data_IF_814613492697
#
_entry.id   IF_814613492697
#
_cell.length_a   1.000
_cell.length_b   1.000
_cell.length_c   1.000
_cell.angle_alpha   90.00
_cell.angle_beta   90.00
_cell.angle_gamma   90.00
#
_symmetry.space_group_name_H-M   'P 1'
#
loop_
_entity.id
_entity.type
_entity.pdbx_description
1 polymer ?
#
# COMPACT_ATOMS: atom_id res chain seq x y z
N UNK A 1 -26.49 -11.00 3.16
CA UNK A 1 -25.64 -11.97 3.85
C UNK A 1 -24.65 -12.67 3.14
N UNK A 2 -23.93 -12.06 2.01
CA UNK A 2 -22.62 -12.57 1.24
C UNK A 2 -21.45 -11.76 1.71
N UNK A 3 -21.41 -10.60 2.72
CA UNK A 3 -19.89 -10.48 2.34
C UNK A 3 -18.59 -11.16 2.86
N UNK A 4 -19.31 -11.32 4.32
CA UNK A 4 -18.40 -11.72 5.63
C UNK A 4 -17.84 -13.15 4.60
N UNK A 5 -18.22 -13.86 4.00
CA UNK A 5 -17.49 -15.47 3.21
C UNK A 5 -16.62 -14.88 2.06
N UNK A 6 -17.32 -13.71 1.30
CA UNK A 6 -16.11 -13.58 0.11
C UNK A 6 -14.97 -13.15 0.41
N UNK A 7 -14.82 -12.10 1.78
CA UNK A 7 -13.41 -11.83 2.30
C UNK A 7 -12.88 -12.91 2.59
N UNK A 8 -13.11 -13.89 3.86
CA UNK A 8 -12.89 -14.95 4.34
C UNK A 8 -12.02 -15.60 3.30
N UNK A 9 -12.91 -16.16 2.21
CA UNK A 9 -12.51 -17.21 0.80
C UNK A 9 -11.40 -16.64 0.37
N UNK A 10 -11.32 -15.54 0.24
CA UNK A 10 -9.86 -14.87 -0.40
C UNK A 10 -8.93 -14.64 -0.09
N UNK A 11 -9.12 -13.91 1.65
CA UNK A 11 -7.91 -14.46 2.33
C UNK A 11 -7.25 -15.61 2.50
N UNK A 12 -8.13 -17.16 2.61
CA UNK A 12 -7.24 -17.94 3.10
C UNK A 12 -6.66 -18.64 1.34
N UNK A 13 -7.78 -18.44 0.57
CA UNK A 13 -6.58 -18.30 -0.81
C UNK A 13 -5.66 -17.82 -1.27
N UNK A 14 -5.51 -16.68 -0.83
CA UNK A 14 -4.27 -16.12 -0.72
C UNK A 14 -3.37 -16.71 -0.12
N UNK A 15 -3.54 -16.67 1.58
CA UNK A 15 -2.25 -17.58 2.12
C UNK A 15 -2.22 -19.13 1.72
N UNK A 16 -2.86 -19.70 1.74
CA UNK A 16 -2.87 -21.38 1.03
C UNK A 16 -1.82 -21.18 -0.01
N UNK A 17 -2.27 -20.12 -1.25
CA UNK A 17 -1.18 -20.39 -2.38
C UNK A 17 0.27 -19.90 -1.66
N UNK A 18 0.15 -18.98 -1.03
CA UNK A 18 1.68 -18.16 -0.83
C UNK A 18 2.82 -19.60 0.08
N UNK A 19 1.89 -20.06 0.81
CA UNK A 19 2.36 -20.84 1.81
C UNK A 19 3.21 -22.36 0.89
N UNK A 20 2.31 -22.91 0.05
CA UNK A 20 2.36 -23.77 -0.93
C UNK A 20 3.36 -23.52 -1.89
N UNK A 21 3.47 -22.57 -2.30
CA UNK A 21 4.83 -21.79 -2.87
C UNK A 21 6.26 -21.82 -2.56
N UNK A 22 6.18 -21.55 -0.74
CA UNK A 22 7.20 -21.53 0.08
C UNK A 22 7.50 -20.18 0.70
N UNK A 23 6.78 -19.45 -0.02
CA UNK A 23 6.72 -18.12 0.99
C UNK A 23 6.13 -17.88 2.39
N UNK A 24 7.28 -17.26 3.07
CA UNK A 24 6.96 -16.64 4.57
C UNK A 24 5.75 -15.88 4.48
N UNK A 25 4.33 -16.27 4.68
CA UNK A 25 3.45 -15.20 4.65
C UNK A 25 3.10 -14.76 6.49
N UNK A 26 3.18 -13.62 6.62
CA UNK A 26 3.15 -12.16 7.41
C UNK A 26 1.88 -11.19 7.33
N UNK A 27 0.66 -11.82 8.12
CA UNK A 27 -0.43 -11.16 7.87
C UNK A 27 -0.23 -9.11 8.58
N UNK A 28 -0.41 -8.44 8.01
CA UNK A 28 -0.42 -6.90 8.21
C UNK A 28 -1.60 -6.36 8.39
N UNK A 29 -2.28 -5.86 9.32
CA UNK A 29 -2.81 -4.96 9.88
C UNK A 29 -3.10 -3.68 9.27
N UNK A 30 -4.42 -3.58 8.52
CA UNK A 30 -4.59 -2.42 7.95
C UNK A 30 -4.43 -1.04 8.61
N UNK A 31 -4.47 -1.34 9.66
CA UNK A 31 -3.70 0.31 10.39
C UNK A 31 -2.79 0.47 10.48
N UNK A 32 -1.83 -0.39 10.64
CA UNK A 32 -0.21 -0.63 10.66
C UNK A 32 0.39 -0.37 9.68
N UNK A 33 0.29 -0.63 8.34
CA UNK A 33 1.34 0.06 7.40
C UNK A 33 0.50 1.41 7.01
N UNK A 34 -0.75 1.56 7.53
CA UNK A 34 -1.18 3.45 6.98
C UNK A 34 -0.77 4.08 7.88
N UNK A 35 -0.50 4.06 9.32
CA UNK A 35 0.58 4.47 10.32
C UNK A 35 1.76 4.78 9.57
N UNK A 36 2.20 3.62 9.36
CA UNK A 36 4.29 3.86 9.09
C UNK A 36 4.33 4.86 7.87
N UNK A 37 3.41 4.80 6.95
CA UNK A 37 3.31 5.37 5.32
C UNK A 37 2.79 7.05 5.78
N UNK A 38 2.45 8.03 7.28
CA UNK A 38 2.26 8.99 7.78
C UNK A 38 0.71 8.98 7.02
N UNK A 39 -0.14 8.32 6.76
CA UNK A 39 -1.46 8.09 6.24
C UNK A 39 -2.67 8.35 7.79
N UNK A 40 -1.83 8.87 8.78
CA UNK A 40 -2.71 9.18 10.24
C UNK A 40 -3.24 10.61 10.05
N UNK A 41 -4.63 10.57 9.77
CA UNK A 41 -5.37 11.90 9.33
C UNK A 41 -6.93 11.48 9.10
N UNK A 42 -7.50 10.38 9.79
CA UNK A 42 -8.68 10.06 9.98
C UNK A 42 -9.57 9.50 8.47
N UNK A 43 -9.09 9.86 7.10
CA UNK A 43 -9.75 10.00 6.37
C UNK A 43 -8.01 8.90 5.44
N UNK A 44 -7.52 7.71 5.35
CA UNK A 44 -7.12 7.79 4.32
C UNK A 44 -7.76 7.19 3.08
N UNK A 45 -8.25 7.77 1.83
CA UNK A 45 -9.56 7.56 0.84
C UNK A 45 -8.64 6.22 -0.14
N UNK A 46 -9.26 6.36 -1.16
CA UNK A 46 -8.25 5.42 -2.34
C UNK A 46 -7.40 5.88 -3.19
N UNK A 47 -7.80 7.57 -2.94
CA UNK A 47 -7.62 8.51 -3.95
C UNK A 47 -5.67 8.79 -3.17
N UNK A 48 -5.78 8.78 -1.86
CA UNK A 48 -4.46 9.08 -1.12
C UNK A 48 -3.52 7.95 -1.09
N UNK A 49 -3.92 6.55 -1.28
CA UNK A 49 -3.27 5.25 -1.71
C UNK A 49 -2.60 5.45 -2.64
N UNK A 50 -3.29 6.06 -4.04
CA UNK A 50 -2.25 6.21 -4.97
C UNK A 50 -1.77 7.34 -5.26
N UNK A 51 -2.20 8.20 -4.83
CA UNK A 51 -1.34 9.15 -4.73
C UNK A 51 0.46 8.93 -4.03
N UNK A 52 0.26 8.58 -3.13
CA UNK A 52 1.60 7.75 -1.92
C UNK A 52 2.56 6.67 -2.63
N UNK A 53 1.50 5.91 -3.27
CA UNK A 53 2.28 5.21 -4.35
C UNK A 53 2.59 5.18 -5.34
N UNK A 54 2.36 6.59 -5.96
CA UNK A 54 2.92 6.86 -7.15
C UNK A 54 4.33 7.83 -7.04
N UNK A 55 4.22 8.37 -5.35
CA UNK A 55 5.53 8.89 -4.93
C UNK A 55 6.69 8.02 -4.50
N UNK A 56 5.90 7.08 -3.78
CA UNK A 56 7.20 5.71 -3.64
C UNK A 56 7.84 5.18 -4.57
N UNK A 57 6.69 5.11 -5.35
CA UNK A 57 7.26 4.18 -6.97
C UNK A 57 7.15 4.97 -8.24
N UNK A 58 7.85 6.40 -8.43
CA UNK A 58 7.72 7.01 -9.41
C UNK A 58 7.06 6.00 -11.00
N UNK A 59 8.10 5.35 -10.97
CA UNK A 59 8.23 4.09 -12.56
C UNK A 59 7.43 3.51 -12.60
N UNK A 60 6.23 3.59 -11.64
CA UNK A 60 5.38 3.02 -11.51
C UNK A 60 3.89 3.77 -11.39
N UNK A 61 3.84 4.86 -11.91
CA UNK A 61 2.79 5.82 -11.27
C UNK A 61 2.11 6.03 -12.18
N UNK A 62 2.66 5.30 -13.79
CA UNK A 62 1.76 5.25 -15.16
C UNK A 62 0.57 4.53 -14.56
N UNK A 63 1.02 3.11 -14.23
CA UNK A 63 0.33 1.89 -13.65
C UNK A 63 -0.79 2.52 -12.32
N UNK A 64 -1.07 3.57 -11.67
CA UNK A 64 -1.98 4.06 -10.43
C UNK A 64 -2.63 5.28 -11.13
N UNK A 65 -2.78 5.39 -12.52
CA UNK A 65 -3.55 6.64 -12.82
C UNK A 65 -5.11 6.71 -12.59
N UNK A 66 -5.71 5.33 -12.47
CA UNK A 66 -7.18 5.65 -12.56
C UNK A 66 -7.43 5.04 -11.86
N UNK A 67 -8.78 5.52 -11.00
CA UNK A 67 -9.48 5.08 -9.60
C UNK A 67 -9.81 4.01 -9.45
N UNK A 68 -9.74 2.64 -10.06
CA UNK A 68 -9.91 1.50 -10.07
C UNK A 68 -8.54 0.88 -9.59
N UNK A 69 -7.42 1.32 -10.24
CA UNK A 69 -5.97 1.33 -9.76
C UNK A 69 -5.80 1.08 -8.11
N UNK A 70 -6.76 1.46 -7.24
CA UNK A 70 -6.41 1.66 -5.63
C UNK A 70 -5.89 0.51 -5.11
N UNK A 71 -6.51 -0.48 -5.69
CA UNK A 71 -5.80 -1.59 -4.88
C UNK A 71 -4.27 -2.25 -5.24
N UNK A 72 -4.15 -1.55 -6.75
CA UNK A 72 -2.37 -1.82 -6.91
C UNK A 72 -1.91 -1.57 -5.82
N UNK A 73 -1.87 0.17 -5.62
CA UNK A 73 -1.65 1.34 -4.84
C UNK A 73 -1.36 0.42 -3.64
N UNK A 74 -2.02 -0.28 -2.76
CA UNK A 74 -2.53 -0.47 -1.47
C UNK A 74 -1.31 -1.78 -1.45
N UNK A 75 -1.33 -3.03 -2.57
CA UNK A 75 -0.37 -3.91 -3.17
C UNK A 75 1.13 -3.54 -2.72
N UNK A 76 1.27 -2.16 -3.18
CA UNK A 76 2.40 -1.42 -3.24
C UNK A 76 2.77 -0.57 -1.89
N UNK A 77 2.03 -0.17 -1.54
CA UNK A 77 2.44 0.13 -0.34
C UNK A 77 2.06 -0.86 0.99
N UNK A 78 1.60 -1.85 1.21
CA UNK A 78 2.00 -3.12 1.66
C UNK A 78 3.00 -3.78 1.77
N UNK A 79 3.95 -4.03 0.28
CA UNK A 79 5.21 -3.69 -0.05
C UNK A 79 6.24 -3.49 0.59
N UNK A 80 5.86 -1.91 0.58
CA UNK A 80 6.66 -0.97 1.03
C UNK A 80 6.89 -0.86 2.14
N UNK A 81 5.89 -1.47 3.12
CA UNK A 81 5.73 -1.40 4.56
C UNK A 81 6.63 -2.54 4.96
N UNK A 82 5.88 -3.44 4.08
CA UNK A 82 7.67 -5.03 4.91
C UNK A 82 8.81 -4.74 4.47
N UNK A 83 8.95 -3.79 3.37
CA UNK A 83 10.54 -3.31 3.23
C UNK A 83 11.12 -2.33 4.22
N UNK A 84 10.72 -1.79 5.15
CA UNK A 84 10.52 -0.79 6.00
C UNK A 84 10.91 0.53 5.09
N UNK A 85 9.80 0.79 3.80
CA UNK A 85 10.16 2.23 3.62
C UNK A 85 9.89 3.20 3.87
N UNK A 86 10.41 4.33 4.44
CA UNK A 86 9.51 5.50 4.71
C UNK A 86 9.10 6.57 3.64
N UNK A 87 8.04 7.30 3.90
CA UNK A 87 8.00 8.67 3.02
C UNK A 87 9.02 9.52 3.80
N UNK A 88 10.24 9.66 2.24
CA UNK A 88 10.83 11.16 2.63
C UNK A 88 9.92 12.21 2.45
N UNK A 89 10.43 12.78 3.71
CA UNK A 89 10.06 13.84 3.24
C UNK A 89 10.25 15.02 2.50
N UNK A 90 10.10 15.73 1.97
CA UNK A 90 11.02 16.59 0.92
C UNK A 90 10.85 17.94 1.57
N UNK A 91 11.81 17.94 2.56
CA UNK A 91 12.16 19.11 3.18
C UNK A 91 13.52 18.98 2.78
N UNK A 92 13.95 19.08 1.66
CA UNK A 92 15.71 19.24 1.36
C UNK A 92 15.49 20.02 -0.18
N UNK A 93 14.77 20.49 -0.75
CA UNK A 93 14.76 21.08 -1.79
C UNK A 93 14.30 22.60 -1.90
N UNK A 94 14.50 23.59 -1.04
CA UNK A 94 14.35 24.85 -0.55
C UNK A 94 15.88 25.83 0.33
N UNK A 95 16.66 25.65 -1.06
CA UNK A 95 17.71 26.55 -0.92
C UNK A 95 18.87 25.38 -2.03
N UNK A 96 18.85 25.69 -3.40
CA UNK A 96 19.46 27.20 -3.01
C UNK A 96 19.31 27.86 -5.06
N UNK A 97 19.11 29.07 -5.01
CA UNK A 97 19.10 30.36 -6.01
C UNK A 97 18.56 31.36 -5.48
N UNK A 98 19.40 32.46 -6.13
CA UNK A 98 20.38 32.75 -6.77
C UNK A 98 21.54 32.36 -7.14
#
# INVERSE_FOLDING_TARGET
>A
MKGWWSGGFGYGLWIGVLVASGFSVVPVPSMKWKNDLELTGGRCTKDDSRRIASTLFPSLSPLLERKKDHGRAEALLIAAHGKGMKLKNSSSVLGELP
#
